data_IF_199622150761
#
_entry.id   IF_199622150761
#
_cell.length_a   1.000
_cell.length_b   1.000
_cell.length_c   1.000
_cell.angle_alpha   90.00
_cell.angle_beta   90.00
_cell.angle_gamma   90.00
#
_symmetry.space_group_name_H-M   'P 1'
#
loop_
_entity.id
_entity.type
_entity.pdbx_description
1 polymer ?
#
# COMPACT_ATOMS: atom_id res chain seq x y z
N UNK A 1 -9.27 -6.22 6.22
CA UNK A 1 -8.91 -5.61 7.07
C UNK A 1 -9.42 -6.75 8.52
N UNK A 2 -10.41 -8.02 8.03
CA UNK A 2 -10.53 -9.08 9.19
C UNK A 2 -9.52 -9.72 9.77
N UNK A 3 -8.31 -10.43 9.06
CA UNK A 3 -6.87 -11.00 9.07
C UNK A 3 -6.10 -9.82 9.80
N UNK A 4 -6.70 -8.85 9.68
CA UNK A 4 -5.80 -7.47 10.74
C UNK A 4 -6.13 -7.05 12.09
N UNK A 5 -7.47 -7.41 12.73
CA UNK A 5 -7.76 -7.18 13.38
C UNK A 5 -7.26 -7.22 15.03
N UNK A 6 -6.01 -8.64 15.15
CA UNK A 6 -5.29 -8.83 15.35
C UNK A 6 -4.23 -8.08 16.21
N UNK A 7 -3.46 -7.22 14.85
CA UNK A 7 -2.75 -6.32 15.04
C UNK A 7 -3.26 -4.44 15.34
N UNK A 8 -4.51 -4.27 16.09
CA UNK A 8 -4.87 -3.66 16.56
C UNK A 8 -4.17 -3.26 17.65
N UNK A 9 -3.31 -1.62 18.14
CA UNK A 9 -2.55 -1.46 19.37
C UNK A 9 -3.85 -1.85 20.29
N UNK A 10 -4.00 -2.06 21.46
CA UNK A 10 -4.79 -1.53 23.01
C UNK A 10 -4.38 -0.26 23.28
N UNK A 11 -4.83 0.42 24.29
CA UNK A 11 -4.65 1.84 24.92
C UNK A 11 -3.19 2.30 25.31
N UNK A 12 -2.23 3.24 24.72
CA UNK A 12 -0.75 3.52 24.98
C UNK A 12 0.01 2.75 24.55
N UNK A 13 -0.59 1.79 23.18
CA UNK A 13 0.59 1.24 22.62
C UNK A 13 0.54 1.76 20.65
N UNK A 14 1.55 1.56 20.05
CA UNK A 14 1.96 2.45 19.17
C UNK A 14 2.10 1.23 18.35
N UNK A 15 1.79 0.74 17.07
CA UNK A 15 1.95 -0.63 16.14
C UNK A 15 2.07 0.60 14.53
N UNK A 16 3.64 -0.17 14.43
CA UNK A 16 3.70 0.34 12.78
C UNK A 16 3.59 -0.85 11.65
N UNK A 17 2.72 -0.89 10.74
CA UNK A 17 2.13 -1.82 10.01
C UNK A 17 3.26 -1.52 8.27
N UNK A 18 3.79 -2.40 7.92
CA UNK A 18 4.35 -2.85 6.97
C UNK A 18 3.65 -3.75 5.88
N UNK A 19 2.96 -3.67 4.99
CA UNK A 19 1.80 -4.27 4.19
C UNK A 19 0.27 -4.27 5.35
N UNK A 20 -0.56 -3.48 4.40
CA UNK A 20 -2.03 -3.56 5.23
C UNK A 20 -2.88 -3.71 4.19
N UNK A 21 -3.98 -3.54 4.62
CA UNK A 21 -5.35 -3.95 3.67
C UNK A 21 -5.25 -2.92 2.41
N UNK A 22 -4.76 -2.00 2.49
CA UNK A 22 -4.20 -1.02 1.44
C UNK A 22 -3.79 -1.85 0.53
N UNK A 23 -2.19 -2.63 0.67
CA UNK A 23 -1.21 -2.73 -0.39
C UNK A 23 -2.42 -4.28 -0.72
N UNK A 24 -2.75 -5.21 -0.02
CA UNK A 24 -3.50 -5.86 -0.62
C UNK A 24 -4.37 -5.49 -1.44
N UNK A 25 -5.29 -4.79 -1.34
CA UNK A 25 -5.85 -4.14 -2.43
C UNK A 25 -5.34 -3.82 -3.49
N UNK A 26 -4.15 -3.01 -3.29
CA UNK A 26 -3.35 -2.97 -4.65
C UNK A 26 -3.01 -3.66 -5.54
N UNK A 27 -2.18 -4.94 -4.45
CA UNK A 27 -1.58 -6.15 -5.28
C UNK A 27 -2.64 -6.68 -5.82
N UNK A 28 -4.48 -7.05 -5.12
CA UNK A 28 -5.18 -7.62 -6.06
C UNK A 28 -5.66 -6.78 -7.59
N UNK A 29 -5.52 -5.78 -7.16
CA UNK A 29 -5.96 -4.71 -8.40
C UNK A 29 -5.14 -4.99 -9.74
N UNK A 30 -3.45 -5.05 -9.06
CA UNK A 30 -2.52 -5.29 -10.32
C UNK A 30 -2.34 -6.48 -10.71
N UNK A 31 -2.93 -7.18 -9.78
CA UNK A 31 -2.88 -8.57 -10.69
C UNK A 31 -3.98 -8.92 -11.82
N UNK A 32 -2.98 -9.14 -12.55
CA UNK A 32 -3.39 -9.10 -14.37
C UNK A 32 -4.53 -10.21 -14.55
N UNK A 33 -4.40 -11.26 -14.26
CA UNK A 33 -5.07 -12.00 -13.83
C UNK A 33 -7.12 -12.09 -13.62
N UNK A 34 -7.06 -11.16 -13.20
CA UNK A 34 -8.32 -10.88 -12.23
C UNK A 34 -8.28 -9.17 -12.28
N UNK A 35 -8.71 -8.56 -13.04
CA UNK A 35 -8.91 -7.04 -12.87
C UNK A 35 -9.96 -6.99 -12.03
N UNK A 36 -9.67 -6.64 -10.48
CA UNK A 36 -10.95 -5.40 -10.00
C UNK A 36 -11.62 -4.93 -10.79
N UNK A 37 -13.30 -4.72 -10.58
CA UNK A 37 -14.27 -3.99 -11.15
C UNK A 37 -14.02 -2.56 -10.45
N UNK A 38 -14.16 -1.75 -11.46
CA UNK A 38 -13.89 -0.56 -10.49
C UNK A 38 -14.33 -0.05 -9.40
N UNK A 39 -15.96 -0.20 -9.75
CA UNK A 39 -16.95 -0.46 -8.65
C UNK A 39 -16.89 -1.02 -7.35
N UNK A 40 -16.44 -2.09 -7.41
CA UNK A 40 -15.87 -2.82 -6.43
C UNK A 40 -14.75 -2.21 -5.55
N UNK A 41 -13.56 -1.75 -6.70
CA UNK A 41 -12.47 -1.50 -5.73
C UNK A 41 -12.95 0.05 -4.84
N UNK A 42 -13.93 0.91 -5.22
CA UNK A 42 -14.19 2.37 -4.62
C UNK A 42 -14.79 1.21 -3.29
N UNK A 43 -16.10 0.43 -3.79
CA UNK A 43 -16.78 -0.37 -2.59
C UNK A 43 -15.87 -0.79 -1.30
N UNK A 44 -14.73 -1.32 -1.64
CA UNK A 44 -13.66 -1.85 -0.77
C UNK A 44 -13.06 -0.73 -0.15
N UNK A 45 -12.48 0.44 -1.00
CA UNK A 45 -12.19 1.73 -0.06
C UNK A 45 -13.16 2.29 0.56
N UNK A 46 -14.09 2.13 -0.13
CA UNK A 46 -15.43 3.32 1.58
C UNK A 46 -15.07 2.07 2.53
N UNK A 47 -15.27 0.70 2.45
CA UNK A 47 -15.35 -0.17 3.75
C UNK A 47 -14.32 0.15 4.81
N UNK A 48 -12.86 0.31 4.07
CA UNK A 48 -11.69 0.93 5.02
C UNK A 48 -11.66 2.09 5.80
N UNK A 49 -12.45 2.84 4.96
CA UNK A 49 -12.93 4.49 5.89
C UNK A 49 -13.83 3.75 6.59
N UNK A 50 -15.06 2.92 6.35
CA UNK A 50 -15.81 2.89 7.45
C UNK A 50 -14.97 2.32 8.78
N UNK A 51 -13.76 1.76 8.65
CA UNK A 51 -13.50 0.28 9.35
C UNK A 51 -12.45 1.76 10.30
N UNK A 52 -11.60 2.19 9.69
CA UNK A 52 -10.63 3.68 10.36
C UNK A 52 -11.59 4.53 11.34
N UNK A 53 -13.06 4.79 10.54
CA UNK A 53 -13.76 5.54 11.71
C UNK A 53 -14.11 4.63 12.78
N UNK A 54 -14.26 3.21 12.81
CA UNK A 54 -14.66 2.43 14.03
C UNK A 54 -13.54 2.68 14.64
N UNK A 55 -12.20 2.37 14.20
CA UNK A 55 -11.04 2.34 14.85
C UNK A 55 -10.57 4.04 15.84
N UNK A 56 -11.26 4.50 14.90
CA UNK A 56 -11.42 6.10 15.79
C UNK A 56 -12.18 6.26 16.77
N UNK A 57 -13.43 5.92 16.84
CA UNK A 57 -14.36 5.49 17.55
C UNK A 57 -13.57 4.87 18.63
N UNK A 58 -13.17 3.47 18.42
CA UNK A 58 -12.31 3.09 19.90
C UNK A 58 -10.85 3.46 20.22
N UNK A 59 -10.76 5.27 20.08
CA UNK A 59 -9.85 5.89 20.24
C UNK A 59 -8.30 5.53 19.78
N UNK A 60 -8.79 4.93 18.81
CA UNK A 60 -7.44 4.28 17.98
C UNK A 60 -7.17 5.28 16.60
N UNK A 61 -5.94 5.97 16.38
CA UNK A 61 -5.52 6.97 15.58
C UNK A 61 -5.17 6.24 14.22
N UNK A 62 -5.46 6.32 13.06
CA UNK A 62 -4.35 5.39 12.05
C UNK A 62 -3.96 6.44 11.36
N UNK A 63 -2.65 6.44 11.24
CA UNK A 63 -2.07 7.47 10.32
C UNK A 63 -0.94 6.46 9.07
N UNK A 64 -1.83 7.11 8.04
CA UNK A 64 -1.87 6.32 6.70
C UNK A 64 -0.11 7.57 6.16
N UNK A 65 1.03 6.72 5.88
CA UNK A 65 2.02 7.37 4.74
C UNK A 65 2.10 6.64 3.64
N UNK A 66 2.29 7.28 2.52
CA UNK A 66 3.09 6.57 1.45
C UNK A 66 4.05 7.50 1.11
N UNK A 67 5.21 6.54 0.75
CA UNK A 67 6.93 6.96 0.51
C UNK A 67 6.37 6.97 -1.17
N UNK A 68 6.33 7.95 -1.89
CA UNK A 68 6.52 8.19 -2.91
C UNK A 68 7.84 8.43 -3.70
N UNK A 69 8.27 7.08 -4.77
CA UNK A 69 9.37 7.20 -5.23
C UNK A 69 9.50 6.96 -6.85
N UNK A 70 9.81 7.80 -7.72
CA UNK A 70 9.73 7.66 -9.19
C UNK A 70 10.45 6.44 -9.85
N UNK A 71 9.35 6.14 -10.84
CA UNK A 71 9.99 4.78 -11.23
C UNK A 71 11.77 4.62 -11.40
N UNK A 72 12.44 5.83 -11.77
CA UNK A 72 13.86 6.10 -12.19
C UNK A 72 14.78 5.75 -10.81
N UNK A 73 14.23 6.26 -9.49
CA UNK A 73 14.85 6.32 -8.59
C UNK A 73 14.78 4.46 -7.88
N UNK A 74 13.28 4.10 -8.42
CA UNK A 74 13.26 2.98 -7.67
C UNK A 74 14.07 1.63 -8.49
N UNK A 75 14.46 2.11 -9.70
CA UNK A 75 14.98 1.20 -10.54
C UNK A 75 16.49 1.07 -10.34
N UNK A 76 16.65 2.39 -10.34
CA UNK A 76 18.00 2.81 -9.06
C UNK A 76 18.49 1.77 -8.02
N UNK A 77 17.62 1.67 -7.14
CA UNK A 77 17.78 1.20 -6.07
C UNK A 77 17.54 -0.26 -6.42
N UNK A 78 17.05 -0.91 -7.17
CA UNK A 78 16.72 -2.38 -7.31
C UNK A 78 18.15 -2.58 -7.93
N UNK A 79 18.85 -2.22 -9.06
CA UNK A 79 19.66 -2.05 -9.31
C UNK A 79 20.94 -2.21 -8.43
N UNK A 80 21.19 -1.47 -7.13
CA UNK A 80 22.08 -1.57 -6.24
C UNK A 80 21.58 -2.40 -5.09
N UNK A 81 20.51 -3.11 -4.92
CA UNK A 81 20.22 -4.58 -3.77
C UNK A 81 20.90 -5.72 -4.43
N UNK A 82 21.34 -6.19 -3.64
CA UNK A 82 22.79 -7.29 -3.27
C UNK A 82 22.00 -8.53 -4.60
N UNK A 83 22.43 -8.92 -5.03
CA UNK A 83 21.75 -10.36 -6.14
C UNK A 83 21.34 -11.46 -4.49
N UNK A 84 21.70 -11.25 -3.43
CA UNK A 84 21.35 -12.42 -2.41
C UNK A 84 19.93 -11.91 -2.05
N UNK A 85 19.71 -10.62 -2.00
CA UNK A 85 18.37 -9.93 -1.07
C UNK A 85 17.30 -10.10 -2.72
N UNK A 86 17.67 -10.54 -3.54
CA UNK A 86 16.86 -10.62 -4.94
C UNK A 86 15.20 -11.19 -4.67
N UNK A 87 14.66 -11.44 -3.20
CA UNK A 87 13.58 -11.82 -3.09
C UNK A 87 13.05 -10.49 -3.04
N UNK A 88 13.13 -9.39 -2.81
CA UNK A 88 12.32 -7.48 -2.50
C UNK A 88 12.20 -7.46 -3.77
N UNK A 89 12.52 -8.30 -5.11
CA UNK A 89 12.18 -7.45 -6.24
C UNK A 89 11.00 -7.88 -6.91
N UNK A 90 10.55 -8.95 -5.35
CA UNK A 90 8.85 -9.82 -5.60
C UNK A 90 8.51 -8.98 -4.88
N UNK A 91 8.64 -8.05 -4.15
CA UNK A 91 7.98 -7.35 -3.18
C UNK A 91 6.28 -7.49 -3.59
N UNK A 92 5.74 -8.27 -2.68
CA UNK A 92 3.79 -8.16 -2.86
C UNK A 92 3.50 -9.04 -4.36
N UNK A 93 4.76 -10.05 -4.76
CA UNK A 93 4.20 -10.24 -6.07
C UNK A 93 4.59 -9.33 -7.14
N UNK A 94 4.57 -8.62 -7.37
CA UNK A 94 5.22 -7.54 -8.02
C UNK A 94 6.02 -7.22 -8.72
N UNK A 95 6.30 -7.40 -9.79
CA UNK A 95 7.31 -7.07 -10.83
C UNK A 95 7.50 -5.89 -11.14
N UNK A 96 8.50 -5.05 -9.92
CA UNK A 96 8.81 -3.33 -10.11
C UNK A 96 9.69 -2.70 -11.07
N UNK A 97 10.08 -3.87 -12.45
CA UNK A 97 10.36 -3.62 -13.14
C UNK A 97 9.55 -3.39 -14.70
N UNK A 98 8.06 -3.77 -14.37
CA UNK A 98 7.11 -3.67 -15.26
C UNK A 98 7.07 -2.42 -15.22
N UNK A 99 7.01 -1.52 -16.19
CA UNK A 99 6.73 -0.13 -15.67
C UNK A 99 5.00 0.55 -15.93
N UNK A 100 4.46 -0.82 -16.91
CA UNK A 100 2.81 -0.94 -17.09
C UNK A 100 2.40 -1.08 -16.08
N UNK A 101 3.22 -1.82 -14.99
CA UNK A 101 2.06 -1.87 -13.62
C UNK A 101 2.51 -1.19 -12.61
N UNK A 102 3.74 -0.65 -12.52
CA UNK A 102 3.91 0.60 -11.76
C UNK A 102 2.98 1.35 -11.98
N UNK A 103 2.59 2.03 -13.45
CA UNK A 103 1.92 3.33 -13.68
C UNK A 103 0.38 2.61 -13.25
N UNK A 104 0.09 1.40 -13.37
CA UNK A 104 -1.84 1.06 -13.30
C UNK A 104 -1.55 1.34 -11.11
N UNK A 105 -0.42 0.97 -10.65
CA UNK A 105 -0.92 1.31 -9.25
C UNK A 105 -0.36 2.54 -8.86
N UNK A 106 0.88 3.51 -9.49
CA UNK A 106 0.11 4.80 -9.68
C UNK A 106 -1.19 5.32 -9.78
N UNK A 107 -1.53 5.17 -10.83
CA UNK A 107 -2.89 5.37 -10.96
C UNK A 107 -4.35 5.09 -9.86
N UNK A 108 -4.20 3.75 -9.82
CA UNK A 108 -4.74 3.09 -8.50
C UNK A 108 -4.46 4.12 -6.89
N UNK A 109 -3.58 3.99 -6.87
CA UNK A 109 -2.92 4.93 -5.62
C UNK A 109 -3.44 5.87 -5.50
N UNK A 110 -3.84 6.79 -6.48
CA UNK A 110 -4.75 8.37 -6.15
C UNK A 110 -6.28 8.71 -5.95
N UNK A 111 -6.64 7.04 -5.73
CA UNK A 111 -8.13 6.78 -5.47
C UNK A 111 -8.83 6.99 -3.86
N UNK A 112 -7.57 6.66 -3.20
CA UNK A 112 -7.99 6.79 -1.86
C UNK A 112 -6.39 6.92 -1.02
N UNK A 113 -5.80 8.11 -1.54
CA UNK A 113 -4.67 8.81 -1.55
C UNK A 113 -4.88 9.90 -0.54
N UNK A 114 -6.35 10.75 -1.10
CA UNK A 114 -6.62 11.99 -0.38
C UNK A 114 -6.57 12.20 0.74
N UNK A 115 -6.25 11.17 1.93
CA UNK A 115 -6.50 11.34 3.52
C UNK A 115 -4.83 11.16 3.80
N UNK A 116 -3.97 10.61 2.90
CA UNK A 116 -2.19 9.96 3.19
C UNK A 116 -1.60 11.18 3.33
N UNK A 117 -0.38 10.67 4.43
CA UNK A 117 0.90 11.89 4.16
C UNK A 117 1.55 11.25 2.72
N UNK A 118 1.70 12.36 1.84
CA UNK A 118 2.97 11.44 0.96
C UNK A 118 4.55 12.32 1.48
N UNK A 119 5.22 11.57 1.41
CA UNK A 119 6.85 11.42 1.85
C UNK A 119 7.26 11.55 0.08
N UNK A 120 7.88 12.01 -0.06
CA UNK A 120 9.06 11.95 -1.40
C UNK A 120 10.16 11.24 -0.74
N UNK A 121 10.58 9.97 -0.98
CA UNK A 121 11.60 9.28 -1.31
C UNK A 121 12.64 9.28 -1.82
N UNK A 122 12.79 10.48 -2.80
CA UNK A 122 13.37 10.42 -3.50
C UNK A 122 15.09 11.16 -3.11
N UNK A 123 14.72 11.64 -2.04
CA UNK A 123 16.05 11.96 -0.65
C UNK A 123 16.62 11.25 0.23
N UNK A 124 17.65 11.21 -0.48
CA UNK A 124 19.30 10.22 0.47
C UNK A 124 19.54 10.80 1.60
#
# INVERSE_FOLDING_TARGET
>A
WQSYSEFIPTEGQIVVMFGNWYSDLLVTATHVSEPLDEARFDAYVENMRAFEQDLKNNYVDVVKVWFDLSWKSLQKRLDKIDPSEQHWHKLHGLDWRNKKQYDTLQKLRRRFTDDWYIIDGEDE
#
